data_IF_619317026581
#
_entry.id   IF_619317026581
#
_cell.length_a   1.000
_cell.length_b   1.000
_cell.length_c   1.000
_cell.angle_alpha   90.00
_cell.angle_beta   90.00
_cell.angle_gamma   90.00
#
_symmetry.space_group_name_H-M   'P 1'
#
loop_
_entity.id
_entity.type
_entity.pdbx_description
1 polymer ?
#
# COMPACT_ATOMS: atom_id res chain seq x y z
N UNK A 1 -24.88 27.43 -2.49
CA UNK A 1 -24.30 26.83 -1.21
C UNK A 1 -23.75 26.15 -1.65
N UNK A 2 -23.04 25.68 -2.93
CA UNK A 2 -22.30 24.26 -3.47
C UNK A 2 -20.91 23.85 -2.87
N UNK A 3 -19.94 25.14 -2.95
CA UNK A 3 -18.78 24.56 -3.11
C UNK A 3 -18.39 23.71 -1.75
N UNK A 4 -19.03 23.83 -0.08
CA UNK A 4 -19.12 23.00 0.49
C UNK A 4 -19.29 21.69 0.52
N UNK A 5 -20.01 21.45 -0.64
CA UNK A 5 -20.38 20.30 -0.56
C UNK A 5 -19.33 19.16 -1.57
N UNK A 6 -18.88 20.09 -2.71
CA UNK A 6 -17.87 19.51 -3.31
C UNK A 6 -16.31 19.33 -2.64
N UNK A 7 -15.98 20.53 -1.72
CA UNK A 7 -15.13 20.37 -0.98
C UNK A 7 -14.66 18.68 0.02
N UNK A 8 -16.62 18.60 0.47
CA UNK A 8 -16.80 17.52 1.12
C UNK A 8 -16.36 16.11 0.74
N UNK A 9 -16.51 16.02 -0.94
CA UNK A 9 -17.15 15.07 -1.64
C UNK A 9 -15.51 14.81 -2.16
N UNK A 10 -14.41 15.47 -2.82
CA UNK A 10 -13.22 15.42 -2.25
C UNK A 10 -12.49 14.84 -1.42
N UNK A 11 -12.71 15.43 -0.26
CA UNK A 11 -11.76 15.05 0.83
C UNK A 11 -12.23 13.38 1.30
N UNK A 12 -13.94 13.49 1.01
CA UNK A 12 -14.41 11.58 1.09
C UNK A 12 -13.44 10.76 0.25
N UNK A 13 -13.39 11.20 -1.68
CA UNK A 13 -12.83 10.39 -2.52
C UNK A 13 -11.50 10.14 -1.87
N UNK A 14 -10.73 11.21 -1.24
CA UNK A 14 -9.43 10.98 -1.00
C UNK A 14 -9.22 9.97 -0.02
N UNK A 15 -9.93 9.95 0.47
CA UNK A 15 -10.00 9.35 2.31
C UNK A 15 -10.36 7.48 1.73
N UNK A 16 -11.06 7.65 0.88
CA UNK A 16 -11.68 6.39 0.28
C UNK A 16 -10.41 5.49 -0.38
N UNK A 17 -9.84 6.69 -0.97
CA UNK A 17 -8.84 5.88 -2.10
C UNK A 17 -7.32 5.91 -1.01
N UNK A 18 -7.30 6.50 0.00
CA UNK A 18 -6.04 6.00 0.81
C UNK A 18 -6.49 4.81 1.90
N UNK A 19 -7.81 4.51 1.97
CA UNK A 19 -8.01 3.73 2.86
C UNK A 19 -7.76 2.90 2.39
N UNK A 20 -8.68 2.09 1.30
CA UNK A 20 -8.38 1.43 -0.35
C UNK A 20 -6.66 1.04 -0.70
N UNK A 21 -5.24 1.93 -0.43
CA UNK A 21 -4.17 1.53 -0.37
C UNK A 21 -4.13 0.80 1.17
N UNK A 22 -4.78 1.21 1.87
CA UNK A 22 -4.46 1.18 3.77
C UNK A 22 -5.22 -0.86 3.95
N UNK A 23 -6.29 -1.15 2.98
CA UNK A 23 -7.06 -2.36 3.40
C UNK A 23 -6.32 -3.72 2.39
N UNK A 24 -5.19 -3.40 1.98
CA UNK A 24 -4.65 -4.72 1.49
C UNK A 24 -3.27 -5.13 2.98
N UNK A 25 -3.71 -4.32 3.99
CA UNK A 25 -2.53 -4.85 5.18
C UNK A 25 -3.54 -5.44 6.23
N UNK A 26 -4.65 -4.72 6.30
CA UNK A 26 -5.50 -5.81 7.52
C UNK A 26 -6.67 -6.93 6.97
N UNK A 27 -6.22 -7.90 6.04
CA UNK A 27 -6.66 -8.99 5.90
C UNK A 27 -5.83 -9.89 5.86
N UNK A 28 -5.33 -10.56 6.76
CA UNK A 28 -5.14 -12.00 6.82
C UNK A 28 -4.11 -12.41 5.52
N UNK A 29 -4.21 -11.76 4.37
CA UNK A 29 -3.50 -12.38 2.94
C UNK A 29 -2.57 -11.72 2.99
N UNK A 30 -1.63 -12.41 3.09
CA UNK A 30 -0.24 -12.37 2.86
C UNK A 30 0.23 -11.70 1.27
N UNK A 31 1.54 -10.90 1.26
CA UNK A 31 1.52 -10.09 0.01
C UNK A 31 2.01 -11.09 -1.26
N UNK A 32 1.68 -11.11 -2.59
CA UNK A 32 2.31 -12.13 -3.58
C UNK A 32 3.57 -11.51 -3.96
N UNK A 33 3.99 -12.52 -4.98
CA UNK A 33 5.48 -11.96 -5.10
C UNK A 33 5.58 -11.00 -6.40
N UNK A 34 6.09 -9.94 -6.27
CA UNK A 34 6.34 -8.77 -7.08
C UNK A 34 5.86 -7.49 -6.16
N UNK A 35 4.58 -7.87 -5.06
CA UNK A 35 3.89 -6.97 -4.30
C UNK A 35 5.09 -6.43 -3.17
N UNK A 36 5.26 -4.80 -3.00
CA UNK A 36 5.64 -3.98 -2.34
C UNK A 36 5.60 -4.38 -0.88
N UNK A 37 6.78 -4.75 0.17
CA UNK A 37 6.65 -5.57 1.44
C UNK A 37 7.58 -4.30 1.98
N UNK A 38 7.11 -4.62 3.42
CA UNK A 38 7.94 -3.75 4.68
C UNK A 38 9.02 -4.89 4.92
N UNK A 39 8.25 -6.12 5.67
CA UNK A 39 8.91 -7.13 5.91
C UNK A 39 8.59 -8.18 5.44
N UNK A 40 9.77 -9.48 5.73
CA UNK A 40 9.28 -11.19 5.17
C UNK A 40 7.97 -11.56 5.48
N UNK A 41 7.25 -10.93 7.20
CA UNK A 41 5.74 -11.03 7.67
C UNK A 41 5.24 -11.03 7.01
N UNK A 42 5.22 -9.91 5.97
CA UNK A 42 4.20 -9.41 4.97
C UNK A 42 3.91 -10.06 3.61
N UNK A 43 4.96 -10.95 3.34
CA UNK A 43 5.32 -11.53 1.94
C UNK A 43 4.31 -13.17 2.21
N UNK A 44 4.06 -13.85 1.31
CA UNK A 44 3.22 -15.03 0.90
C UNK A 44 3.84 -16.23 1.44
N UNK A 45 4.00 -17.30 2.13
CA UNK A 45 4.34 -18.35 2.63
C UNK A 45 5.43 -18.93 1.38
N UNK A 46 6.46 -18.78 2.07
CA UNK A 46 7.58 -18.77 0.59
C UNK A 46 8.24 -17.93 0.17
N UNK A 47 8.05 -16.57 0.24
CA UNK A 47 8.53 -15.52 -0.31
C UNK A 47 9.22 -14.69 1.10
N UNK A 48 10.31 -14.08 0.39
CA UNK A 48 11.06 -12.86 1.04
C UNK A 48 11.08 -11.31 0.69
N UNK A 49 10.87 -10.69 1.64
CA UNK A 49 10.83 -8.97 1.40
C UNK A 49 12.37 -9.03 1.30
N UNK A 50 12.56 -8.36 -0.47
CA UNK A 50 13.71 -8.29 -0.98
C UNK A 50 13.80 -6.73 -1.67
N UNK A 51 14.92 -6.55 -1.33
CA UNK A 51 15.68 -5.14 -2.01
C UNK A 51 14.69 -5.03 -3.42
N UNK A 52 14.32 -4.31 -3.89
CA UNK A 52 14.41 -4.66 -5.48
C UNK A 52 14.87 -3.50 -6.61
N UNK A 53 14.81 -2.43 -5.66
CA UNK A 53 15.29 -0.95 -6.28
C UNK A 53 15.92 0.20 -5.10
N UNK A 54 16.98 1.10 -5.19
CA UNK A 54 17.05 1.90 -4.97
C UNK A 54 16.71 3.22 -5.18
N UNK A 55 15.64 4.05 -5.22
CA UNK A 55 15.42 5.32 -5.85
C UNK A 55 15.37 6.36 -4.86
N UNK A 56 16.69 7.24 -5.06
CA UNK A 56 16.99 8.80 -4.43
C UNK A 56 17.51 8.02 -3.09
N UNK A 57 18.25 6.73 -2.76
CA UNK A 57 18.86 7.05 -1.57
C UNK A 57 17.53 5.76 -0.61
N UNK A 58 16.54 5.65 -0.79
CA UNK A 58 15.30 5.04 -0.11
C UNK A 58 15.01 3.67 -0.97
N UNK A 59 15.10 2.42 -0.68
CA UNK A 59 15.43 0.89 -0.93
C UNK A 59 13.55 0.82 -1.05
N UNK A 60 13.30 0.09 -2.14
CA UNK A 60 11.57 -0.13 -2.23
C UNK A 60 12.05 -1.76 -2.17
N UNK A 61 11.50 -2.56 -1.21
CA UNK A 61 11.16 -3.59 -0.95
C UNK A 61 10.16 -4.18 -1.43
N UNK A 62 10.41 -5.28 -2.19
CA UNK A 62 9.31 -6.31 -2.95
C UNK A 62 9.48 -8.01 -2.21
N UNK A 63 8.15 -8.37 -2.43
CA UNK A 63 8.15 -10.18 -2.07
C UNK A 63 8.62 -10.57 -3.01
N UNK A 64 9.60 -11.61 -3.04
CA UNK A 64 10.14 -12.37 -4.20
C UNK A 64 10.59 -14.10 -3.52
#
# INVERSE_FOLDING_TARGET
MMKNLTVMFMVVLMVVATIAHLTTVVDGACLPSGSKCTSTADCCANLTCRVFVVIRGEPILRCQ
#
